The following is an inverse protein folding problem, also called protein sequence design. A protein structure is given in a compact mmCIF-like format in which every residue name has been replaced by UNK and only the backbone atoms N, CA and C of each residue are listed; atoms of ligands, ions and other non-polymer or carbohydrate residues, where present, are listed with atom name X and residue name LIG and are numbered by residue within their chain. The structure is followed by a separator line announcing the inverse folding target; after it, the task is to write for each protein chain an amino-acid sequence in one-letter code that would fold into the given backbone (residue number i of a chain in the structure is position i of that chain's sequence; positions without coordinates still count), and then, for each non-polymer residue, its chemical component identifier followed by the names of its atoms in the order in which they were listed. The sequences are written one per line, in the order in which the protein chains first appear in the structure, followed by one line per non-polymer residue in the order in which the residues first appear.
data_IF_219788231261
#
_entry.id   IF_219788231261
#
_cell.length_a   1.000
_cell.length_b   1.000
_cell.length_c   1.000
_cell.angle_alpha   90.00
_cell.angle_beta   90.00
_cell.angle_gamma   90.00
#
_symmetry.space_group_name_H-M   'P 1'
#
loop_
_entity.id
_entity.type
_entity.pdbx_description
1 polymer ?
#
# COMPACT_ATOMS: atom_id res chain seq x y z
N UNK A 1 9.48 -7.86 17.02
CA UNK A 1 9.04 -8.81 15.74
C UNK A 1 9.08 -7.80 14.74
N UNK A 2 9.95 -8.86 13.63
CA UNK A 2 9.91 -7.38 12.21
C UNK A 2 11.55 -7.70 11.56
N UNK A 3 11.41 -7.22 10.35
CA UNK A 3 12.83 -7.27 9.95
C UNK A 3 12.94 -8.83 8.85
N UNK A 4 11.69 -8.80 8.80
CA UNK A 4 11.25 -10.05 7.90
C UNK A 4 11.43 -9.92 6.79
N UNK A 5 12.38 -10.70 5.94
CA UNK A 5 12.40 -10.63 4.25
C UNK A 5 11.58 -11.86 3.84
N UNK A 6 10.53 -11.39 2.57
CA UNK A 6 9.87 -12.27 1.92
C UNK A 6 9.92 -11.70 0.76
N UNK A 7 10.57 -13.03 -0.31
CA UNK A 7 11.46 -12.91 -1.44
C UNK A 7 11.28 -14.28 -2.03
N UNK A 8 11.19 -13.90 -3.76
CA UNK A 8 10.82 -14.89 -4.31
C UNK A 8 10.03 -15.65 -4.46
N UNK A 9 8.74 -15.57 -3.87
CA UNK A 9 7.56 -16.72 -3.94
C UNK A 9 6.60 -16.50 -4.58
N UNK A 10 5.64 -17.44 -5.03
CA UNK A 10 4.40 -17.48 -5.62
C UNK A 10 3.82 -17.73 -4.81
N UNK A 11 2.79 -17.04 -4.47
CA UNK A 11 1.69 -16.84 -3.57
C UNK A 11 0.19 -16.87 -4.74
N UNK A 12 -0.28 -17.79 -4.25
CA UNK A 12 -2.00 -17.59 -5.25
C UNK A 12 -3.07 -18.14 -4.22
N UNK A 13 -4.20 -18.18 -5.03
CA UNK A 13 -5.05 -18.53 -4.57
C UNK A 13 -5.60 -18.90 -3.09
N UNK A 14 -5.63 -17.54 -2.35
CA UNK A 14 -5.53 -17.22 -1.14
C UNK A 14 -6.87 -16.60 -1.16
N UNK A 15 -7.98 -16.88 -0.53
CA UNK A 15 -9.07 -16.48 0.28
C UNK A 15 -9.19 -14.79 0.40
N UNK A 16 -8.51 -14.31 1.19
CA UNK A 16 -8.39 -13.18 1.54
C UNK A 16 -7.29 -12.16 1.21
N UNK A 17 -5.48 -12.75 1.67
CA UNK A 17 -4.61 -11.70 1.51
C UNK A 17 -3.87 -12.64 0.80
N UNK A 18 -2.79 -12.26 0.18
CA UNK A 18 -1.47 -12.78 -0.72
C UNK A 18 -0.38 -13.12 0.64
N UNK A 19 0.18 -11.88 0.93
CA UNK A 19 1.18 -11.69 2.18
C UNK A 19 0.60 -10.83 2.98
N UNK A 20 0.16 -11.11 3.93
CA UNK A 20 -0.26 -10.15 5.51
C UNK A 20 0.81 -9.70 6.39
N UNK A 21 0.09 -8.68 6.89
CA UNK A 21 1.50 -8.47 8.10
C UNK A 21 0.38 -7.18 9.22
N UNK A 22 0.23 -7.69 10.22
CA UNK A 22 -0.22 -6.74 11.09
C UNK A 22 0.82 -6.69 12.37
N UNK A 23 1.39 -5.10 13.13
CA UNK A 23 2.37 -4.93 13.65
C UNK A 23 3.21 -5.72 13.58
N UNK A 24 4.17 -6.58 12.69
CA UNK A 24 4.91 -7.46 12.14
C UNK A 24 5.78 -6.60 10.98
N UNK A 25 5.53 -6.35 10.49
CA UNK A 25 5.59 -5.76 9.23
C UNK A 25 6.75 -4.47 9.12
N UNK A 26 6.91 -4.48 10.38
CA UNK A 26 8.66 -3.27 10.76
C UNK A 26 9.76 -3.74 9.91
N UNK A 27 10.21 -2.48 9.86
CA UNK A 27 11.89 -2.88 9.05
C UNK A 27 12.05 -3.77 8.11
N UNK A 28 10.77 -4.88 7.31
CA UNK A 28 11.04 -5.47 6.56
C UNK A 28 10.86 -5.34 5.07
N UNK A 29 11.23 -6.38 4.23
CA UNK A 29 11.44 -6.10 3.04
C UNK A 29 10.73 -7.55 2.17
N UNK A 30 9.77 -6.79 1.46
CA UNK A 30 8.81 -8.40 0.67
C UNK A 30 9.24 -7.50 -1.18
N UNK A 31 9.59 -8.49 -1.38
CA UNK A 31 10.63 -8.42 -2.87
C UNK A 31 10.52 -9.44 -3.38
N UNK A 32 10.65 -8.85 -5.17
CA UNK A 32 10.53 -10.29 -5.82
C UNK A 32 9.73 -11.50 -5.86
N UNK A 33 8.38 -11.03 -5.39
CA UNK A 33 7.03 -12.12 -5.03
C UNK A 33 6.31 -11.98 -6.53
N UNK A 34 5.68 -12.95 -7.14
CA UNK A 34 4.68 -13.19 -7.73
C UNK A 34 3.39 -13.20 -6.73
N UNK A 35 2.64 -12.41 -7.21
CA UNK A 35 1.02 -12.72 -5.83
C UNK A 35 -0.25 -12.62 -6.88
N UNK A 36 -0.66 -13.20 -7.23
CA UNK A 36 -2.03 -13.33 -8.12
C UNK A 36 -3.01 -14.55 -7.68
N UNK A 37 -4.56 -13.96 -8.11
CA UNK A 37 -5.60 -15.04 -7.58
C UNK A 37 -5.79 -14.97 -6.38
N UNK A 38 -5.58 -13.47 -5.53
CA UNK A 38 -5.76 -13.57 -4.21
C UNK A 38 -7.41 -12.79 -3.86
N UNK A 39 -8.24 -13.31 -2.86
CA UNK A 39 -9.88 -12.84 -2.70
C UNK A 39 -10.77 -13.35 -3.64
N UNK A 40 -10.17 -14.96 -3.91
CA UNK A 40 -10.99 -15.82 -5.08
C UNK A 40 -12.20 -16.80 -4.22
N UNK A 41 -12.41 -16.27 -3.20
CA UNK A 41 -13.46 -17.16 -2.67
C UNK A 41 -15.04 -16.65 -2.24
N UNK A 42 -15.11 -15.41 -3.18
CA UNK A 42 -15.61 -14.56 -2.79
C UNK A 42 -16.41 -14.08 -1.66
N UNK A 43 -15.72 -14.35 -0.94
CA UNK A 43 -15.63 -14.02 0.46
C UNK A 43 -16.12 -12.20 0.46
N UNK A 44 -16.94 -11.54 1.08
CA UNK A 44 -17.62 -10.43 1.27
C UNK A 44 -16.61 -9.86 2.74
N UNK A 45 -15.43 -9.42 2.45
CA UNK A 45 -14.83 -8.94 3.78
C UNK A 45 -14.13 -8.04 3.35
N UNK A 46 -13.52 -7.21 4.57
CA UNK A 46 -12.58 -6.51 4.28
C UNK A 46 -11.22 -7.14 4.60
N UNK A 47 -9.97 -6.36 4.32
CA UNK A 47 -8.81 -6.78 4.43
C UNK A 47 -8.59 -7.92 3.29
N UNK A 48 -8.76 -7.36 1.88
CA UNK A 48 -8.40 -8.36 0.67
C UNK A 48 -7.97 -7.75 -0.02
N UNK A 49 -6.30 -7.57 -0.34
CA UNK A 49 -5.32 -7.51 -1.05
C UNK A 49 -4.07 -8.72 -1.45
N UNK A 50 -3.62 -8.44 -2.33
CA UNK A 50 -2.62 -9.21 -2.80
C UNK A 50 -1.12 -8.79 -1.52
N UNK A 51 -0.79 -7.99 -1.10
CA UNK A 51 -0.56 -7.39 0.11
C UNK A 51 -1.06 -6.40 0.74
N UNK A 52 -1.70 -6.85 1.97
CA UNK A 52 -1.74 -5.85 3.17
C UNK A 52 -1.04 -6.07 4.37
N UNK A 53 -0.53 -4.33 4.53
CA UNK A 53 0.15 -4.53 6.06
C UNK A 53 -0.52 -3.65 6.69
N UNK A 54 -0.43 -3.31 7.66
CA UNK A 54 -0.72 -2.82 9.48
C UNK A 54 0.48 -2.44 10.23
N UNK A 55 0.80 -0.85 10.34
CA UNK A 55 1.85 -0.90 10.69
C UNK A 55 3.37 -1.05 9.71
N UNK A 56 3.51 -0.92 8.63
CA UNK A 56 4.38 -0.73 7.66
C UNK A 56 5.46 0.09 8.50
N UNK A 57 6.14 0.29 9.56
CA UNK A 57 6.97 1.10 9.86
C UNK A 57 8.89 0.77 9.07
N UNK A 58 9.05 1.73 7.74
CA UNK A 58 10.62 1.71 7.27
C UNK A 58 10.34 0.00 6.57
N UNK A 59 9.45 -0.27 5.85
CA UNK A 59 9.10 -1.60 5.05
C UNK A 59 9.25 -1.14 3.46
N UNK A 60 10.16 -1.62 2.99
CA UNK A 60 10.09 -1.94 1.65
C UNK A 60 9.38 -2.67 0.87
N UNK A 61 8.43 -2.72 -0.25
CA UNK A 61 7.87 -3.54 -1.29
C UNK A 61 8.73 -3.06 -2.49
N UNK A 62 9.07 -4.10 -2.99
CA UNK A 62 9.65 -3.67 -4.10
C UNK A 62 9.15 -5.05 -4.98
N UNK A 63 9.91 -4.57 -6.34
CA UNK A 63 10.13 -5.96 -7.55
C UNK A 63 8.88 -6.49 -7.56
N UNK A 64 7.82 -6.48 -6.86
CA UNK A 64 6.69 -7.46 -7.20
C UNK A 64 5.75 -7.63 -7.74
N UNK A 65 5.25 -8.19 -8.97
CA UNK A 65 4.33 -8.45 -9.72
C UNK A 65 3.01 -9.28 -8.99
N UNK A 66 1.84 -8.76 -9.47
CA UNK A 66 0.83 -8.57 -8.17
C UNK A 66 -0.52 -8.49 -9.78
N UNK A 67 -1.24 -9.49 -9.46
CA UNK A 67 -2.42 -9.43 -10.58
C UNK A 67 -3.42 -10.40 -10.26
N UNK A 68 -4.89 -9.80 -10.55
CA UNK A 68 -5.64 -10.58 -10.28
C UNK A 68 -6.50 -10.93 -8.72
N UNK A 69 -6.19 -9.63 -8.33
CA UNK A 69 -6.16 -9.47 -6.62
C UNK A 69 -7.78 -8.51 -6.23
N UNK A 70 -7.79 -8.45 -5.53
CA UNK A 70 -9.30 -7.76 -5.34
C UNK A 70 -8.96 -6.20 -5.03
N UNK A 71 -7.42 -6.34 -3.78
CA UNK A 71 -6.78 -5.17 -3.76
C UNK A 71 -5.09 -5.49 -4.16
N UNK A 72 -4.44 -4.74 -5.09
CA UNK A 72 -3.10 -5.08 -5.11
C UNK A 72 -2.17 -4.44 -3.66
N UNK A 73 -2.07 -3.33 -3.44
CA UNK A 73 -0.74 -3.19 -1.96
C UNK A 73 -2.13 -2.48 -1.37
N UNK A 74 -1.76 -2.61 -0.52
CA UNK A 74 -2.96 -2.03 0.81
C UNK A 74 -2.11 -1.99 2.16
N UNK A 75 -1.61 -0.53 2.36
CA UNK A 75 -0.87 -0.03 3.35
C UNK A 75 -1.86 0.45 4.50
N UNK A 76 -2.21 0.06 5.13
CA UNK A 76 -3.16 0.64 6.60
C UNK A 76 -2.67 0.85 7.83
N UNK A 77 -3.29 1.57 8.28
CA UNK A 77 -2.92 2.03 10.25
C UNK A 77 -1.29 2.36 9.83
N UNK A 78 -0.77 3.64 10.46
CA UNK A 78 -0.01 4.32 10.99
C UNK A 78 1.38 3.99 9.95
N UNK A 79 1.03 3.30 8.80
CA UNK A 79 2.42 3.62 8.10
C UNK A 79 3.51 4.80 7.74
N UNK A 80 4.63 4.29 8.45
CA UNK A 80 5.76 5.82 8.03
C UNK A 80 6.94 4.75 7.60
N UNK A 81 8.06 5.77 7.20
CA UNK A 81 8.82 5.69 6.30
C UNK A 81 9.23 4.42 5.36
N UNK A 82 7.90 3.98 5.10
CA UNK A 82 7.64 3.04 4.15
C UNK A 82 8.28 3.47 2.61
N UNK A 83 8.59 2.10 1.82
CA UNK A 83 8.61 2.38 0.45
C UNK A 83 8.05 1.53 -0.52
N UNK A 84 7.27 2.03 -1.25
CA UNK A 84 7.05 0.87 -2.32
C UNK A 84 7.20 1.35 -3.83
N UNK A 85 7.67 0.50 -3.90
CA UNK A 85 8.94 0.80 -5.50
C UNK A 85 9.25 0.19 -6.64
N UNK A 86 9.19 0.73 -8.08
CA UNK A 86 9.50 -0.97 -9.01
C UNK A 86 8.44 -2.12 -8.91
N UNK A 87 7.32 -1.95 -8.61
CA UNK A 87 6.37 -3.23 -8.47
C UNK A 87 5.20 -2.82 -9.69
N UNK A 88 5.12 -4.16 -10.49
CA UNK A 88 4.26 -4.16 -11.53
C UNK A 88 2.97 -5.12 -10.67
N UNK A 89 1.44 -4.09 -10.80
CA UNK A 89 0.55 -4.06 -10.75
C UNK A 89 -0.67 -4.25 -12.11
N UNK A 90 -1.19 -4.74 -12.15
CA UNK A 90 -2.71 -4.90 -13.33
C UNK A 90 -3.65 -5.98 -13.28
N UNK A 91 -4.69 -5.72 -14.14
CA UNK A 91 -5.63 -6.43 -13.63
C UNK A 91 -6.38 -6.91 -12.22
N UNK A 92 -6.54 -6.34 -11.24
CA UNK A 92 -6.94 -6.33 -10.02
C UNK A 92 -8.25 -5.45 -10.17
N UNK A 93 -8.81 -5.84 -9.04
CA UNK A 93 -10.36 -6.16 -9.62
C UNK A 93 -11.14 -4.49 -9.11
N UNK A 94 -10.45 -4.18 -7.76
CA UNK A 94 -10.87 -2.83 -7.21
C UNK A 94 -10.00 -1.53 -7.05
N UNK A 95 -8.47 -2.02 -6.88
CA UNK A 95 -7.56 -1.07 -7.35
C UNK A 95 -6.10 -1.59 -7.30
N UNK A 96 -5.05 -1.12 -7.65
CA UNK A 96 -3.73 -1.30 -7.37
C UNK A 96 -3.33 -0.98 -6.69
N UNK A 97 -3.25 0.45 -6.07
CA UNK A 97 -2.63 1.07 -4.71
C UNK A 97 -3.90 1.21 -3.50
N UNK A 98 -3.20 1.26 -2.37
CA UNK A 98 -4.09 2.11 -1.16
C UNK A 98 -3.46 2.47 0.13
N UNK A 99 -4.02 3.81 0.21
CA UNK A 99 -2.92 4.29 1.79
C UNK A 99 -4.46 4.08 2.32
N UNK A 100 -5.01 3.98 3.42
CA UNK A 100 -5.61 4.30 4.37
C UNK A 100 -5.13 4.31 6.22
N UNK A 101 -5.54 5.91 6.71
CA UNK A 101 -5.44 6.05 7.99
C UNK A 101 -3.47 6.13 8.28
N UNK A 102 -2.74 6.86 7.31
CA UNK A 102 -1.47 6.60 7.16
C UNK A 102 -0.81 8.07 7.98
N UNK A 103 -0.02 8.25 8.63
CA UNK A 103 0.68 9.17 8.67
C UNK A 103 2.11 9.72 8.05
N UNK A 104 2.77 8.79 7.21
CA UNK A 104 3.96 9.12 6.49
C UNK A 104 5.08 9.22 7.60
N UNK A 105 6.24 9.53 6.74
CA UNK A 105 6.27 10.02 5.05
C UNK A 105 5.98 7.81 4.21
N UNK A 106 5.95 8.44 3.40
CA UNK A 106 5.43 7.37 2.27
C UNK A 106 6.05 7.59 1.41
N UNK A 107 7.19 7.05 0.64
CA UNK A 107 7.51 7.54 -1.23
C UNK A 107 6.44 5.76 -1.81
N UNK A 108 6.06 6.23 -2.89
CA UNK A 108 5.60 5.42 -3.92
C UNK A 108 6.03 6.00 -5.07
N UNK A 109 7.56 4.76 -5.79
CA UNK A 109 8.20 5.85 -6.85
C UNK A 109 8.60 3.96 -7.93
N UNK A 110 8.35 4.50 -9.13
CA UNK A 110 8.76 3.64 -10.20
C UNK A 110 7.73 2.71 -10.50
N UNK A 111 6.94 2.91 -9.73
CA UNK A 111 5.81 1.31 -10.41
C UNK A 111 4.76 1.59 -11.64
N UNK A 112 4.38 0.21 -11.85
CA UNK A 112 3.06 0.44 -13.05
C UNK A 112 2.30 -0.22 -12.48
N UNK A 113 1.05 1.24 -12.22
CA UNK A 113 -0.12 0.77 -11.70
C UNK A 113 -1.24 0.83 -12.97
N UNK A 114 -1.22 -0.42 -13.29
CA UNK A 114 -2.27 -0.40 -15.04
C UNK A 114 -3.68 -1.02 -14.77
N UNK A 115 -3.87 -1.61 -13.81
CA UNK A 115 -5.74 -1.56 -13.39
C UNK A 115 -6.59 -0.52 -13.46
N UNK A 116 -7.73 -1.14 -14.20
CA UNK A 116 -8.93 0.08 -14.57
C UNK A 116 -9.73 0.88 -13.39
N UNK A 117 -8.94 0.62 -12.23
CA UNK A 117 -9.53 0.80 -11.03
C UNK A 117 -8.34 1.41 -10.12
N UNK A 118 -9.04 2.20 -9.55
CA UNK A 118 -8.43 3.80 -8.85
C UNK A 118 -6.80 3.19 -7.81
N UNK A 119 -5.96 3.94 -7.78
CA UNK A 119 -5.04 4.40 -5.87
C UNK A 119 -6.10 5.34 -5.43
N UNK A 120 -6.27 4.41 -4.37
CA UNK A 120 -7.31 5.14 -3.27
C UNK A 120 -5.83 5.78 -2.00
N UNK A 121 -6.03 6.90 -1.64
CA UNK A 121 -5.53 7.96 -0.58
C UNK A 121 -6.46 8.15 0.12
N UNK A 122 -6.77 7.83 1.23
CA UNK A 122 -7.50 7.75 2.24
C UNK A 122 -7.29 7.86 4.00
N UNK A 123 -7.45 8.99 4.18
CA UNK A 123 -6.78 9.76 5.27
C UNK A 123 -5.43 9.58 6.09
N UNK A 124 -5.26 9.82 4.85
CA UNK A 124 -3.23 9.31 4.66
C UNK A 124 -2.82 10.75 4.21
N UNK A 125 -1.09 10.98 4.86
CA UNK A 125 -0.69 12.24 4.74
C UNK A 125 0.78 11.97 4.39
N UNK A 126 1.92 13.19 4.04
CA UNK A 126 3.04 12.64 4.09
C UNK A 126 3.16 11.92 2.94
N UNK A 127 2.44 11.61 1.94
CA UNK A 127 3.19 10.80 0.62
C UNK A 127 3.63 11.49 -0.82
N UNK A 128 4.34 11.16 -1.33
CA UNK A 128 5.11 11.25 -2.41
C UNK A 128 5.19 10.10 -3.51
N UNK A 129 3.93 10.58 -4.35
CA UNK A 129 4.17 9.71 -5.83
C UNK A 129 5.52 10.13 -6.65
N UNK A 130 6.34 9.52 -7.24
CA UNK A 130 7.42 9.57 -7.93
C UNK A 130 7.63 8.83 -8.95
N UNK A 131 7.57 9.89 -10.29
CA UNK A 131 8.31 8.35 -11.58
C UNK A 131 7.07 7.39 -11.55
N UNK A 132 5.57 7.12 -11.36
CA UNK A 132 4.93 5.84 -11.46
C UNK A 132 4.42 6.40 -12.97
N UNK A 133 4.03 5.13 -13.37
CA UNK A 133 3.11 5.21 -15.02
C UNK A 133 1.90 4.68 -13.96
N UNK A 134 0.38 5.48 -14.15
CA UNK A 134 -0.61 5.13 -13.78
C UNK A 134 -2.00 5.55 -14.32
N UNK A 135 -2.57 4.00 -14.90
CA UNK A 135 -3.23 4.06 -15.75
C UNK A 135 -5.06 4.83 -15.85
N UNK A 136 -4.84 5.21 -14.36
CA UNK A 136 -6.50 5.60 -13.97
C UNK A 136 -6.26 6.59 -12.91
N UNK A 137 -7.38 7.38 -12.22
CA UNK A 137 -7.33 8.03 -11.42
C UNK A 137 -6.86 7.76 -10.32
N UNK A 138 -5.96 8.51 -9.22
CA UNK A 138 -5.89 8.73 -7.81
C UNK A 138 -7.46 9.04 -6.91
N UNK A 139 -7.73 8.66 -6.29
CA UNK A 139 -8.98 9.49 -5.36
C UNK A 139 -8.03 9.46 -4.14
N UNK A 140 -8.20 10.77 -3.81
CA UNK A 140 -7.56 11.27 -2.37
C UNK A 140 -9.46 11.58 -1.91
N UNK A 141 -9.42 10.47 -1.01
CA UNK A 141 -10.38 10.83 -0.12
C UNK A 141 -10.65 11.62 1.09
N UNK A 142 -11.23 12.55 0.90
CA UNK A 142 -11.13 13.91 2.36
C UNK A 142 -12.25 13.26 3.79
N UNK A 143 -12.46 12.12 3.64
CA UNK A 143 -12.76 11.58 4.81
C UNK A 143 -11.93 12.32 6.26
N UNK A 144 -13.40 12.87 7.00
CA UNK A 144 -12.60 13.19 7.55
C UNK A 144 -12.69 12.57 8.85
N UNK A 145 -11.98 11.91 9.64
CA UNK A 145 -12.01 10.55 11.23
C UNK A 145 -11.34 11.58 12.23
N UNK A 146 -12.09 11.53 13.05
CA UNK A 146 -11.36 12.03 13.98
C UNK A 146 -10.74 11.02 15.00
N UNK A 147 -10.28 9.92 14.27
CA UNK A 147 -9.42 8.83 15.23
C UNK A 147 -8.51 9.12 15.12
N UNK A 148 -7.57 8.52 16.48
CA UNK A 148 -6.23 9.05 16.37
C UNK A 148 -5.65 7.66 16.61
N UNK A 149 -3.97 7.72 15.79
CA UNK A 149 -3.41 6.41 15.59
C UNK A 149 -1.90 6.47 16.20
N UNK A 150 -1.24 5.69 16.80
CA UNK A 150 -0.15 5.73 16.96
C UNK A 150 1.11 6.54 15.80
N UNK A 151 1.45 7.16 16.50
CA UNK A 151 2.73 7.94 15.61
C UNK A 151 3.87 7.49 16.10
N UNK A 152 4.82 7.41 15.29
CA UNK A 152 6.54 6.88 16.21
C UNK A 152 7.07 7.87 15.77
N UNK A 153 8.16 7.56 16.92
CA UNK A 153 9.62 8.31 16.31
C UNK A 153 10.35 7.81 14.84
N UNK A 154 10.69 8.18 13.96
CA UNK A 154 11.54 8.35 12.73
C UNK A 154 11.81 7.04 12.91
N UNK A 155 12.31 5.98 12.70
CA UNK A 155 13.10 4.57 12.19
C UNK A 155 12.72 3.85 13.69
N UNK A 156 11.68 3.96 13.99
CA UNK A 156 11.67 3.60 15.50
C UNK A 156 9.87 3.03 15.59
N UNK A 157 9.80 2.10 16.07
CA UNK A 157 8.24 1.27 16.79
C UNK A 157 8.17 2.26 18.15
N UNK A 158 8.83 2.79 19.16
CA UNK A 158 8.24 3.57 20.06
C UNK A 158 7.60 4.77 19.76
N UNK A 159 6.45 4.63 20.38
CA UNK A 159 5.36 5.93 20.09
C UNK A 159 5.79 7.03 21.14
N UNK A 160 5.47 7.96 19.90
CA UNK A 160 5.75 9.61 19.77
C UNK A 160 4.92 10.06 20.45
N UNK A 161 3.47 9.99 19.87
CA UNK A 161 1.81 10.32 20.23
C UNK A 161 1.21 9.85 19.79
N UNK A 162 -0.12 10.33 19.78
CA UNK A 162 -1.43 9.95 19.04
C UNK A 162 -1.76 11.39 17.97
N UNK A 163 -1.89 11.13 16.71
CA UNK A 163 -2.50 12.09 16.23
C UNK A 163 -3.79 11.49 14.68
N UNK A 164 -4.41 12.34 14.60
CA UNK A 164 -5.17 12.43 13.53
C UNK A 164 -4.39 12.13 12.14
N UNK A 165 -5.02 11.12 11.21
CA UNK A 165 -4.75 11.75 9.62
C UNK A 165 -5.38 12.30 9.15
N UNK A 166 -5.05 13.74 8.82
CA UNK A 166 -5.51 14.61 7.99
C UNK A 166 -5.50 14.19 6.58
N UNK A 167 -6.60 14.16 5.52
CA UNK A 167 -5.50 14.27 4.12
C UNK A 167 -5.01 15.26 3.90
N UNK A 168 -3.57 15.13 3.42
CA UNK A 168 -2.74 16.49 3.48
C UNK A 168 -1.20 16.20 2.57
N UNK A 169 -0.61 16.92 2.38
CA UNK A 169 1.01 16.42 2.47
C UNK A 169 1.03 15.49 1.21
N UNK A 170 0.20 15.09 0.36
CA UNK A 170 0.36 14.69 -0.88
C UNK A 170 0.89 14.91 -2.49
N UNK A 171 2.18 14.89 -2.52
CA UNK A 171 2.77 15.15 -4.00
C UNK A 171 3.01 14.05 -4.52
N UNK A 172 2.87 14.35 -6.13
CA UNK A 172 3.07 14.15 -7.09
C UNK A 172 4.29 14.60 -8.26
N UNK A 173 5.13 13.93 -8.50
CA UNK A 173 6.78 14.20 -9.43
C UNK A 173 6.62 13.44 -10.75
N UNK A 174 6.67 13.82 -11.94
CA UNK A 174 6.78 13.20 -12.78
C UNK A 174 6.39 11.91 -13.33
N UNK A 175 5.05 12.07 -12.74
CA UNK A 175 4.14 10.61 -13.07
C UNK A 175 3.60 10.90 -14.70
N UNK A 176 3.45 9.32 -15.25
CA UNK A 176 2.75 9.70 -16.55
C UNK A 176 1.58 9.28 -15.99
N UNK A 177 0.44 10.17 -16.25
CA UNK A 177 -1.02 9.47 -15.81
C UNK A 177 -1.55 9.16 -17.49
N UNK A 178 -1.91 8.01 -17.95
CA UNK A 178 -2.65 7.16 -18.38
C UNK A 178 -3.79 7.24 -18.63
N UNK A 179 -4.90 8.65 -18.87
CA UNK A 179 -6.33 8.50 -18.59
C UNK A 179 -6.64 7.67 -20.22
N UNK A 180 -7.95 7.04 -19.82
CA UNK A 180 -8.65 6.00 -21.03
C UNK A 180 -9.86 7.50 -21.36
N UNK A 181 -9.31 7.51 -22.40
CA UNK A 181 -10.66 8.12 -23.51
C UNK A 181 -12.22 7.72 -22.97
#
# INVERSE_FOLDING_TARGET
IGSHSVRHNRVSFCGQAGIAGSLGAIFSTISDNVVHDIGSSSFWGYELAGIKLHAAIDAVIEHNHIYRTEGGIWLDWMTQGTRVTRNLLHDNRVQDFSLEVNHGPIIVDNNLFLSPELAQVKLSQGVAFVHNTIAWKIWPTGDVDERQTPYMFPHDTQIKGYHDCPCGNVCYFNNLLLLAR
#
